data_IF_997532034732
#
_entry.id   IF_997532034732
#
_cell.length_a   1.000
_cell.length_b   1.000
_cell.length_c   1.000
_cell.angle_alpha   90.00
_cell.angle_beta   90.00
_cell.angle_gamma   90.00
#
_symmetry.space_group_name_H-M   'P 1'
#
loop_
_entity.id
_entity.type
_entity.pdbx_description
1 polymer ?
#
# COMPACT_ATOMS: atom_id res chain seq x y z
N UNK A 1 45.59 36.80 -31.45
CA UNK A 1 45.89 37.01 -30.01
C UNK A 1 43.96 38.20 -30.17
N UNK A 2 42.83 38.07 -29.64
CA UNK A 2 42.22 36.80 -28.68
C UNK A 2 40.63 36.54 -29.28
N UNK A 3 40.39 35.74 -30.22
CA UNK A 3 39.07 34.87 -30.17
C UNK A 3 39.29 33.83 -29.30
N UNK A 4 38.63 33.42 -28.85
CA UNK A 4 38.36 32.58 -27.83
C UNK A 4 38.24 33.21 -26.27
N UNK A 5 36.87 33.07 -26.01
CA UNK A 5 36.61 33.46 -24.52
C UNK A 5 35.26 33.59 -24.40
N UNK A 6 34.62 33.67 -25.41
CA UNK A 6 32.98 34.04 -25.32
C UNK A 6 32.27 32.42 -25.39
N UNK A 7 32.57 31.46 -24.92
CA UNK A 7 31.81 30.12 -24.54
C UNK A 7 32.47 29.25 -23.16
N UNK A 8 32.33 29.70 -21.87
CA UNK A 8 32.15 29.13 -20.99
C UNK A 8 30.88 29.84 -19.52
N UNK A 9 29.71 30.52 -20.45
CA UNK A 9 28.65 31.02 -19.38
C UNK A 9 27.49 30.72 -19.89
N UNK A 10 26.95 29.79 -21.32
CA UNK A 10 26.00 29.66 -21.59
C UNK A 10 25.74 27.84 -20.82
N UNK A 11 26.17 27.52 -20.01
CA UNK A 11 26.74 25.97 -19.71
C UNK A 11 25.57 25.74 -18.25
N UNK A 12 25.19 26.84 -17.56
CA UNK A 12 24.86 27.23 -16.29
C UNK A 12 23.25 26.83 -16.06
N UNK A 13 22.56 27.22 -16.88
CA UNK A 13 21.21 27.53 -17.08
C UNK A 13 20.10 26.04 -17.38
N UNK A 14 20.64 25.00 -17.79
CA UNK A 14 20.10 23.46 -17.99
C UNK A 14 20.05 22.18 -16.73
N UNK A 15 20.26 22.82 -15.64
CA UNK A 15 20.74 22.13 -14.27
C UNK A 15 19.76 22.04 -13.49
N UNK A 16 18.62 22.08 -13.83
CA UNK A 16 17.01 21.98 -13.15
C UNK A 16 16.04 21.85 -13.97
N UNK A 17 16.45 20.05 -14.72
CA UNK A 17 15.55 19.27 -15.01
C UNK A 17 15.77 18.57 -14.59
N UNK A 18 14.49 17.40 -13.94
CA UNK A 18 13.98 16.52 -13.73
C UNK A 18 14.52 15.88 -12.05
N UNK A 19 14.32 16.45 -10.86
CA UNK A 19 14.47 15.47 -9.71
C UNK A 19 12.96 15.55 -9.22
N UNK A 20 11.80 14.69 -9.72
CA UNK A 20 11.14 14.05 -9.95
C UNK A 20 11.69 12.79 -9.38
N UNK A 21 11.75 12.35 -8.01
CA UNK A 21 12.06 10.58 -7.44
C UNK A 21 10.59 10.26 -7.70
N UNK A 22 10.70 9.37 -8.96
CA UNK A 22 10.12 8.47 -9.33
C UNK A 22 10.23 7.10 -8.71
N UNK A 23 11.04 7.33 -7.59
CA UNK A 23 11.17 5.67 -6.72
C UNK A 23 10.08 5.44 -5.23
N UNK A 24 8.89 6.35 -5.16
CA UNK A 24 7.78 6.65 -4.60
C UNK A 24 6.99 6.22 -5.15
N UNK A 25 6.18 5.31 -4.70
CA UNK A 25 4.53 4.62 -5.68
C UNK A 25 3.85 6.39 -5.12
N UNK A 26 3.13 5.99 -6.65
CA UNK A 26 1.46 7.09 -6.75
C UNK A 26 0.57 6.61 -5.46
N UNK A 27 -0.02 7.63 -4.87
CA UNK A 27 -1.23 7.21 -4.07
C UNK A 27 -2.49 6.87 -4.88
N UNK A 28 -3.30 5.89 -4.76
CA UNK A 28 -4.42 5.93 -5.46
C UNK A 28 -5.78 5.39 -4.97
N UNK A 29 -6.74 5.20 -5.67
CA UNK A 29 -8.31 5.50 -4.94
C UNK A 29 -8.15 3.98 -4.14
N UNK A 30 -9.00 3.68 -2.88
CA UNK A 30 -9.18 2.62 -2.13
C UNK A 30 -10.24 1.72 -3.12
N UNK A 31 -11.32 2.25 -4.05
CA UNK A 31 -12.14 1.78 -4.48
C UNK A 31 -11.74 1.27 -5.95
N UNK A 32 -11.02 1.58 -6.60
CA UNK A 32 -10.00 0.99 -7.70
C UNK A 32 -9.82 -0.64 -7.45
N UNK A 33 -10.88 -1.39 -8.71
CA UNK A 33 -11.22 -2.90 -9.05
C UNK A 33 -9.65 -3.55 -8.26
N UNK A 34 -8.05 -3.12 -8.72
CA UNK A 34 -7.35 -3.74 -8.36
C UNK A 34 -6.40 -3.36 -7.27
N UNK A 35 -6.77 -2.71 -6.81
CA UNK A 35 -6.60 -2.27 -5.00
C UNK A 35 -7.64 -3.48 -4.32
N UNK A 36 -8.35 -3.29 -4.76
CA UNK A 36 -9.92 -4.49 -4.22
C UNK A 36 -9.24 -6.10 -4.10
N UNK A 37 -8.57 -6.55 -4.62
CA UNK A 37 -8.55 -7.52 -5.65
C UNK A 37 -6.83 -7.63 -4.85
N UNK A 38 -6.00 -6.70 -4.73
CA UNK A 38 -4.71 -6.80 -3.97
C UNK A 38 -5.05 -7.09 -2.32
N UNK A 39 -6.03 -5.91 -1.89
CA UNK A 39 -6.46 -6.24 -0.62
C UNK A 39 -7.06 -7.52 -0.14
N UNK A 40 -7.48 -8.24 -0.89
CA UNK A 40 -8.02 -9.40 -0.47
C UNK A 40 -6.83 -10.71 -0.58
N UNK A 41 -6.16 -10.13 -1.41
CA UNK A 41 -4.98 -11.52 -1.44
C UNK A 41 -4.15 -10.80 0.01
N UNK A 42 -3.74 -9.27 -0.01
CA UNK A 42 -2.95 -8.98 1.07
C UNK A 42 -3.71 -9.61 2.81
N UNK A 43 -5.38 -9.65 2.93
CA UNK A 43 -5.61 -9.90 3.88
C UNK A 43 -6.03 -11.68 4.41
N UNK A 44 -6.15 -12.08 2.96
CA UNK A 44 -5.71 -13.61 2.88
C UNK A 44 -4.14 -14.26 3.29
N UNK A 45 -3.52 -13.78 2.75
CA UNK A 45 -2.28 -13.97 3.28
C UNK A 45 -1.71 -13.82 4.42
N UNK A 46 -2.26 -12.38 4.85
CA UNK A 46 -2.08 -12.21 6.80
C UNK A 46 -2.74 -13.12 7.84
N UNK A 47 -4.03 -13.55 6.86
CA UNK A 47 -4.70 -14.45 7.44
C UNK A 47 -4.33 -16.51 7.67
N UNK A 48 -3.76 -16.26 6.71
CA UNK A 48 -2.25 -17.82 6.44
C UNK A 48 -1.77 -17.21 7.58
N UNK A 49 -0.58 -16.51 7.64
CA UNK A 49 0.48 -16.61 8.40
C UNK A 49 0.68 -16.18 9.66
N UNK A 50 -0.83 -15.26 9.97
CA UNK A 50 -0.45 -15.32 11.59
C UNK A 50 -1.01 -16.35 12.36
N UNK A 51 -0.71 -16.29 13.29
CA UNK A 51 -0.69 -17.49 14.38
C UNK A 51 -1.93 -17.32 15.21
N UNK A 52 -2.99 -16.32 14.85
CA UNK A 52 -4.01 -16.66 15.58
C UNK A 52 -5.22 -17.60 14.85
N UNK A 53 -6.22 -18.02 15.80
CA UNK A 53 -6.86 -18.96 15.89
C UNK A 53 -7.98 -18.50 14.75
N UNK A 54 -8.12 -16.99 15.06
CA UNK A 54 -9.43 -16.59 14.56
C UNK A 54 -8.74 -15.71 12.88
N UNK A 55 -9.80 -15.15 12.26
CA UNK A 55 -9.79 -14.66 10.48
C UNK A 55 -9.74 -13.34 11.33
N UNK A 56 -9.08 -12.12 10.40
CA UNK A 56 -9.36 -10.91 10.43
C UNK A 56 -9.68 -10.40 9.16
N UNK A 57 -10.18 -9.11 9.32
CA UNK A 57 -11.00 -8.50 8.36
C UNK A 57 -10.85 -6.96 8.05
N UNK A 58 -10.08 -6.41 6.60
CA UNK A 58 -10.09 -4.71 6.82
C UNK A 58 -11.34 -4.23 7.20
N UNK A 59 -10.77 -3.28 8.01
CA UNK A 59 -11.92 -2.28 8.42
C UNK A 59 -12.01 -1.22 7.75
N UNK A 60 -10.64 -0.56 7.27
CA UNK A 60 -10.60 0.99 6.45
C UNK A 60 -9.28 1.00 5.94
N UNK A 61 -9.37 1.30 4.76
CA UNK A 61 -7.99 1.63 3.92
C UNK A 61 -7.41 3.10 4.72
N UNK A 62 -6.38 3.17 5.11
CA UNK A 62 -5.98 4.23 5.18
C UNK A 62 -4.96 4.83 4.07
N UNK A 63 -4.20 4.07 3.49
CA UNK A 63 -3.36 4.41 2.34
C UNK A 63 -3.13 3.49 1.28
N UNK A 64 -2.91 3.83 0.34
CA UNK A 64 -2.54 2.70 -1.00
C UNK A 64 -1.77 3.78 -1.87
N UNK A 65 -0.33 2.88 -1.72
CA UNK A 65 0.59 3.51 -2.74
C UNK A 65 0.56 1.96 -4.36
N UNK A 66 0.57 2.73 -5.25
CA UNK A 66 1.03 1.70 -6.73
C UNK A 66 2.23 2.08 -7.36
N UNK A 67 3.19 1.16 -7.57
CA UNK A 67 4.84 1.61 -7.92
C UNK A 67 4.35 0.26 -9.00
N UNK A 68 5.24 1.13 -10.17
CA UNK A 68 5.34 0.10 -11.28
C UNK A 68 6.90 -0.43 -11.13
N UNK A 69 6.82 -1.52 -11.66
CA UNK A 69 8.17 -2.85 -11.67
C UNK A 69 8.02 -3.70 -13.02
N UNK A 70 8.45 -4.86 -12.87
CA UNK A 70 7.49 -5.70 -13.70
C UNK A 70 6.39 -6.18 -13.17
N UNK A 71 5.56 -5.10 -13.41
CA UNK A 71 4.11 -4.97 -13.10
C UNK A 71 3.81 -3.98 -12.20
N UNK A 72 2.43 -4.14 -11.07
CA UNK A 72 2.31 -3.39 -9.83
C UNK A 72 2.43 -3.86 -8.65
N UNK A 73 3.39 -3.05 -7.90
CA UNK A 73 3.09 -3.57 -6.59
C UNK A 73 2.43 -2.06 -5.75
N UNK A 74 1.43 -3.23 -5.09
CA UNK A 74 0.95 -2.16 -4.59
C UNK A 74 1.37 -2.44 -2.62
N UNK A 75 1.36 -1.37 -2.12
CA UNK A 75 1.67 -0.99 -0.76
C UNK A 75 0.48 -0.16 -0.02
N UNK A 76 0.01 -0.88 1.13
CA UNK A 76 -1.48 -1.11 1.22
C UNK A 76 -1.06 -0.65 2.98
N UNK A 77 -1.69 0.48 3.03
CA UNK A 77 -1.83 0.81 4.40
C UNK A 77 -3.28 0.58 5.28
N UNK A 78 -3.82 0.14 5.80
CA UNK A 78 -4.94 -0.95 6.32
C UNK A 78 -5.11 -0.56 7.88
N UNK A 79 -6.30 -0.51 8.34
CA UNK A 79 -7.04 -0.83 9.76
C UNK A 79 -7.39 -2.48 9.35
N UNK A 80 -6.69 -3.57 9.96
CA UNK A 80 -7.57 -4.56 10.72
C UNK A 80 -7.93 -4.54 11.76
N UNK A 81 -9.35 -5.83 11.65
CA UNK A 81 -9.56 -6.34 13.13
C UNK A 81 -9.64 -8.09 13.52
N UNK A 82 -10.01 -8.18 14.22
CA UNK A 82 -10.34 -9.77 14.71
C UNK A 82 -11.65 -10.10 14.57
N UNK A 83 -11.81 -11.25 13.76
CA UNK A 83 -13.70 -11.63 13.49
C UNK A 83 -13.84 -12.52 14.62
N UNK A 84 -15.01 -13.06 14.69
CA UNK A 84 -15.35 -13.98 15.67
C UNK A 84 -15.47 -15.48 14.48
N UNK A 85 -14.88 -15.35 13.16
CA UNK A 85 -14.76 -16.76 12.49
C UNK A 85 -13.27 -17.16 13.29
N UNK A 86 -13.18 -18.66 13.27
CA UNK A 86 -11.80 -19.28 13.48
C UNK A 86 -11.16 -19.72 11.65
N UNK A 87 -10.09 -19.88 11.67
CA UNK A 87 -9.31 -20.74 10.37
C UNK A 87 -10.05 -22.17 10.31
N UNK A 88 -10.40 -22.10 9.17
CA UNK A 88 -11.33 -23.23 8.81
C UNK A 88 -12.75 -23.25 8.71
N UNK A 89 -13.28 -22.14 9.38
CA UNK A 89 -14.64 -22.84 9.31
C UNK A 89 -15.58 -22.17 7.98
N UNK A 90 -16.63 -22.84 7.62
CA UNK A 90 -17.39 -22.67 6.66
C UNK A 90 -18.35 -21.42 6.57
N UNK A 91 -17.87 -20.07 7.84
CA UNK A 91 -19.47 -19.35 7.93
C UNK A 91 -19.33 -18.26 6.65
N UNK A 92 -20.79 -18.24 6.30
CA UNK A 92 -20.89 -17.43 4.94
C UNK A 92 -20.47 -15.03 5.49
N UNK A 93 -20.90 -15.45 6.85
CA UNK A 93 -20.42 -14.16 7.49
C UNK A 93 -19.46 -13.85 8.53
N UNK A 94 -18.73 -13.62 8.32
CA UNK A 94 -17.68 -13.10 9.42
C UNK A 94 -17.43 -11.88 10.25
N UNK A 95 -18.78 -11.50 10.92
CA UNK A 95 -18.37 -10.21 11.85
C UNK A 95 -17.34 -10.21 12.56
N UNK A 96 -16.96 -8.68 13.00
CA UNK A 96 -16.17 -8.25 13.86
C UNK A 96 -16.30 -8.52 15.28
N UNK A 97 -15.55 -8.83 16.02
CA UNK A 97 -15.76 -8.77 17.22
C UNK A 97 -16.61 -7.26 18.20
N UNK A 98 -17.46 -7.58 18.19
CA UNK A 98 -18.02 -6.12 19.21
C UNK A 98 -17.45 -5.69 20.10
N UNK A 99 -16.72 -6.43 21.17
CA UNK A 99 -15.91 -6.07 22.49
C UNK A 99 -14.56 -5.82 21.68
N UNK A 100 -13.90 -4.64 22.14
CA UNK A 100 -12.88 -3.71 21.68
C UNK A 100 -11.69 -5.39 22.38
N UNK A 101 -11.28 -5.02 23.32
CA UNK A 101 -10.29 -6.14 23.93
C UNK A 101 -9.96 -6.98 22.66
N UNK A 102 -11.78 -7.68 22.14
CA UNK A 102 -11.40 -9.32 21.12
C UNK A 102 -11.50 -8.91 20.07
N UNK A 103 -11.39 -7.60 19.47
CA UNK A 103 -11.76 -6.81 18.21
C UNK A 103 -9.94 -6.93 17.79
N UNK A 104 -8.69 -6.67 18.67
CA UNK A 104 -7.15 -6.56 18.36
C UNK A 104 -7.43 -5.61 17.37
N UNK A 105 -7.78 -4.26 16.98
CA UNK A 105 -7.68 -3.86 16.15
C UNK A 105 -6.32 -3.44 15.95
N UNK A 106 -5.78 -3.60 14.67
CA UNK A 106 -4.19 -2.41 14.43
C UNK A 106 -4.38 -1.91 13.30
N UNK A 107 -3.58 -1.16 12.73
CA UNK A 107 -3.01 -0.86 11.72
C UNK A 107 -1.60 -1.23 10.76
N UNK A 108 -1.95 -1.78 10.06
CA UNK A 108 -0.68 -3.01 9.35
C UNK A 108 -0.60 -2.46 7.85
#
# INVERSE_FOLDING_TARGET
MMWKLAFPFLAALLAVGFGQDTEGGLDVKPNDPDVQTALKVAIDGYNKASSDIYLYKVMKVIRVQRKMVEGYMYTLTVEIARTVCKKGSMAQSCPVFINPDRAKVSII
#
